data_IF_464578170307
#
_entry.id   IF_464578170307
#
_cell.length_a   1.000
_cell.length_b   1.000
_cell.length_c   1.000
_cell.angle_alpha   90.00
_cell.angle_beta   90.00
_cell.angle_gamma   90.00
#
_symmetry.space_group_name_H-M   'P 1'
#
loop_
_entity.id
_entity.type
_entity.pdbx_description
1 polymer ?
#
# COMPACT_ATOMS: atom_id res chain seq x y z
N UNK A 1 -75.18 -14.97 -6.85
CA UNK A 1 -74.37 -15.56 -5.51
C UNK A 1 -73.79 -17.20 -6.25
N UNK A 2 -72.59 -17.01 -6.72
CA UNK A 2 -71.87 -18.38 -7.24
C UNK A 2 -71.44 -19.14 -6.49
N UNK A 3 -71.71 -20.09 -5.47
CA UNK A 3 -70.98 -21.07 -4.82
C UNK A 3 -69.85 -21.59 -5.32
N UNK A 4 -68.79 -21.61 -5.26
CA UNK A 4 -67.33 -22.52 -5.68
C UNK A 4 -67.68 -23.80 -4.89
N UNK A 5 -68.11 -24.93 -5.32
CA UNK A 5 -67.74 -26.22 -4.86
C UNK A 5 -66.99 -26.54 -4.82
N UNK A 6 -66.36 -26.75 -2.98
CA UNK A 6 -65.13 -27.11 -2.92
C UNK A 6 -64.87 -28.58 -3.15
N UNK A 7 -64.23 -28.77 -4.04
CA UNK A 7 -63.98 -30.58 -4.10
C UNK A 7 -63.44 -31.24 -2.53
N UNK A 8 -64.18 -31.87 -2.94
CA UNK A 8 -63.53 -33.30 -1.41
C UNK A 8 -61.80 -32.82 -1.56
N UNK A 9 -60.90 -32.58 -0.73
CA UNK A 9 -59.78 -33.25 -0.38
C UNK A 9 -59.59 -34.33 0.08
N UNK A 10 -58.83 -35.45 -1.14
CA UNK A 10 -58.40 -36.85 -0.04
C UNK A 10 -57.08 -36.77 -0.46
N UNK A 11 -56.26 -37.53 0.67
CA UNK A 11 -55.51 -37.46 1.40
C UNK A 11 -54.90 -38.47 0.57
N UNK A 12 -53.75 -38.78 0.03
CA UNK A 12 -52.71 -40.14 -0.59
C UNK A 12 -52.96 -41.26 -0.15
N UNK A 13 -53.71 -41.36 0.79
CA UNK A 13 -53.65 -42.72 1.72
C UNK A 13 -54.96 -43.32 1.32
N UNK A 14 -55.84 -42.37 1.38
CA UNK A 14 -57.22 -42.94 0.49
C UNK A 14 -56.90 -43.10 -0.74
N UNK A 15 -56.30 -42.25 -1.46
CA UNK A 15 -56.12 -42.58 -3.12
C UNK A 15 -55.27 -44.01 -3.39
N UNK A 16 -54.55 -44.41 -2.48
CA UNK A 16 -53.75 -45.43 -2.52
C UNK A 16 -55.03 -47.05 -2.40
N UNK A 17 -55.54 -46.67 -1.26
CA UNK A 17 -56.75 -47.49 -1.07
C UNK A 17 -57.35 -47.96 -2.19
N UNK A 18 -57.87 -46.80 -2.66
CA UNK A 18 -59.19 -47.13 -3.43
C UNK A 18 -58.85 -47.62 -4.84
N UNK A 19 -57.40 -47.35 -5.18
CA UNK A 19 -56.53 -48.38 -6.27
C UNK A 19 -56.36 -49.34 -6.23
N UNK A 20 -55.86 -50.20 -4.82
CA UNK A 20 -55.10 -51.42 -4.14
C UNK A 20 -57.09 -52.09 -3.96
N UNK A 21 -58.21 -51.34 -4.14
CA UNK A 21 -59.30 -52.06 -4.15
C UNK A 21 -59.72 -52.01 -5.53
N UNK A 22 -59.45 -51.44 -6.35
CA UNK A 22 -59.37 -51.60 -7.76
C UNK A 22 -58.71 -52.74 -8.63
N UNK A 23 -57.75 -52.79 -8.32
CA UNK A 23 -56.99 -54.14 -8.15
C UNK A 23 -57.07 -55.53 -7.86
N UNK A 24 -57.84 -55.44 -6.85
CA UNK A 24 -58.69 -56.34 -6.24
C UNK A 24 -59.49 -56.91 -7.00
N UNK A 25 -60.20 -56.07 -7.68
CA UNK A 25 -60.96 -56.54 -9.04
C UNK A 25 -62.25 -56.04 -8.38
N UNK A 26 -62.68 -54.90 -7.67
CA UNK A 26 -63.64 -53.61 -7.64
C UNK A 26 -64.22 -53.12 -8.81
N UNK A 27 -65.16 -52.78 -9.28
CA UNK A 27 -65.10 -51.72 -10.74
C UNK A 27 -64.92 -50.47 -9.90
N UNK A 28 -64.85 -49.62 -10.76
CA UNK A 28 -64.83 -48.63 -10.98
C UNK A 28 -66.21 -47.63 -10.47
N UNK A 29 -67.07 -48.24 -11.31
CA UNK A 29 -68.38 -48.12 -10.56
C UNK A 29 -69.35 -48.33 -9.64
N UNK A 30 -68.51 -49.42 -8.81
CA UNK A 30 -68.53 -49.62 -7.17
C UNK A 30 -68.21 -48.74 -6.20
N UNK A 31 -66.92 -48.24 -6.90
CA UNK A 31 -66.27 -47.67 -6.18
C UNK A 31 -66.18 -45.84 -5.69
N UNK A 32 -66.96 -45.79 -7.09
CA UNK A 32 -67.70 -44.30 -7.58
C UNK A 32 -69.10 -44.65 -6.68
N UNK A 33 -69.75 -45.48 -6.59
CA UNK A 33 -70.95 -45.43 -5.40
C UNK A 33 -70.87 -45.60 -3.71
N UNK A 34 -69.99 -46.39 -3.50
CA UNK A 34 -69.77 -46.46 -2.24
C UNK A 34 -69.00 -45.35 -1.77
N UNK A 35 -67.88 -44.77 -2.05
CA UNK A 35 -67.33 -43.71 -1.96
C UNK A 35 -67.55 -42.78 -2.08
N UNK A 36 -68.17 -42.17 -2.98
CA UNK A 36 -69.02 -41.14 -3.71
C UNK A 36 -67.91 -40.27 -4.30
N UNK A 37 -66.99 -41.15 -5.24
CA UNK A 37 -65.55 -40.53 -6.13
C UNK A 37 -66.28 -40.48 -7.30
N UNK A 38 -65.89 -39.09 -7.96
CA UNK A 38 -66.67 -39.47 -9.08
C UNK A 38 -65.27 -40.91 -10.34
N UNK A 39 -66.12 -41.20 -10.99
CA UNK A 39 -65.19 -42.29 -12.03
C UNK A 39 -63.79 -41.72 -12.58
N UNK A 40 -64.04 -40.50 -12.88
CA UNK A 40 -63.01 -39.52 -13.91
C UNK A 40 -61.53 -39.67 -12.90
N UNK A 41 -62.26 -39.15 -11.57
CA UNK A 41 -61.38 -39.01 -10.47
C UNK A 41 -60.78 -40.22 -10.07
N UNK A 42 -61.44 -41.23 -9.90
CA UNK A 42 -60.73 -43.00 -10.09
C UNK A 42 -59.69 -43.38 -10.80
N UNK A 43 -60.26 -43.13 -12.43
CA UNK A 43 -58.96 -43.75 -12.87
C UNK A 43 -58.24 -42.71 -13.39
N UNK A 44 -58.22 -41.39 -12.95
CA UNK A 44 -56.82 -40.44 -12.88
C UNK A 44 -55.59 -41.21 -11.41
N UNK A 45 -56.31 -41.34 -10.33
CA UNK A 45 -55.71 -42.02 -9.42
C UNK A 45 -55.21 -43.55 -9.59
N UNK A 46 -55.61 -44.01 -10.14
CA UNK A 46 -55.61 -45.69 -10.91
C UNK A 46 -54.18 -45.19 -11.55
N UNK A 47 -54.12 -44.03 -12.95
CA UNK A 47 -53.00 -43.92 -13.63
C UNK A 47 -51.89 -43.37 -12.85
N UNK A 48 -52.19 -42.32 -11.64
CA UNK A 48 -50.80 -42.27 -10.88
C UNK A 48 -50.33 -42.94 -10.10
N UNK A 49 -51.41 -43.43 -9.56
CA UNK A 49 -50.57 -44.64 -8.23
C UNK A 49 -50.79 -46.18 -7.79
N UNK A 50 -51.27 -46.60 -9.37
CA UNK A 50 -50.90 -48.21 -9.97
C UNK A 50 -49.37 -48.12 -9.88
N UNK A 51 -48.69 -49.11 -9.35
CA UNK A 51 -46.97 -49.77 -9.32
C UNK A 51 -46.77 -49.94 -10.32
N UNK A 52 -45.57 -49.42 -11.16
CA UNK A 52 -44.63 -50.16 -12.17
C UNK A 52 -43.57 -50.94 -11.42
N UNK A 53 -43.24 -51.68 -12.01
CA UNK A 53 -41.86 -52.45 -11.49
C UNK A 53 -40.84 -51.78 -12.07
N UNK A 54 -39.94 -51.20 -11.11
CA UNK A 54 -38.64 -50.53 -11.38
C UNK A 54 -37.57 -51.31 -11.76
N UNK A 55 -36.28 -50.36 -12.06
CA UNK A 55 -34.91 -51.26 -12.73
C UNK A 55 -34.83 -52.28 -11.42
N UNK A 56 -34.67 -51.64 -10.13
CA UNK A 56 -34.33 -52.76 -8.80
C UNK A 56 -34.92 -53.67 -8.05
N UNK A 57 -36.11 -53.71 -9.47
CA UNK A 57 -37.29 -55.09 -8.42
C UNK A 57 -38.48 -54.18 -7.75
N UNK A 58 -37.96 -52.68 -7.35
CA UNK A 58 -39.16 -51.96 -6.28
C UNK A 58 -40.01 -50.99 -7.02
N UNK A 59 -41.58 -51.79 -6.38
CA UNK A 59 -42.85 -51.22 -6.81
C UNK A 59 -42.66 -49.51 -6.72
N UNK A 60 -42.83 -48.83 -7.70
CA UNK A 60 -42.58 -47.70 -7.85
C UNK A 60 -43.53 -46.74 -8.30
N UNK A 61 -44.45 -45.86 -7.98
CA UNK A 61 -45.66 -45.42 -9.04
C UNK A 61 -45.09 -44.14 -9.25
N UNK A 62 -46.50 -44.18 -10.60
CA UNK A 62 -46.14 -42.91 -11.51
C UNK A 62 -45.52 -41.59 -11.06
N UNK A 63 -46.46 -41.25 -10.31
CA UNK A 63 -46.31 -40.08 -9.00
C UNK A 63 -44.92 -39.64 -8.37
N UNK A 64 -44.16 -40.47 -8.05
CA UNK A 64 -43.35 -40.64 -7.10
C UNK A 64 -42.24 -40.65 -8.20
N UNK A 65 -42.17 -41.64 -9.31
CA UNK A 65 -41.09 -41.50 -10.38
C UNK A 65 -41.38 -40.01 -10.92
N UNK A 66 -42.63 -39.09 -11.33
CA UNK A 66 -42.22 -37.65 -11.71
C UNK A 66 -41.99 -36.98 -10.61
N UNK A 67 -42.28 -37.03 -9.56
CA UNK A 67 -41.67 -36.22 -8.39
C UNK A 67 -40.31 -36.08 -8.08
N UNK A 68 -39.63 -37.66 -8.12
CA UNK A 68 -38.05 -37.78 -8.26
C UNK A 68 -37.46 -37.12 -9.58
N UNK A 69 -37.91 -36.99 -10.76
CA UNK A 69 -37.47 -36.35 -11.78
C UNK A 69 -37.48 -34.98 -11.75
N UNK A 70 -38.79 -34.72 -10.86
CA UNK A 70 -38.72 -32.85 -10.86
C UNK A 70 -37.63 -32.41 -9.92
N UNK A 71 -37.18 -33.49 -8.66
CA UNK A 71 -36.72 -33.21 -8.44
C UNK A 71 -35.44 -33.26 -8.49
N UNK A 72 -35.06 -33.61 -9.17
CA UNK A 72 -33.49 -34.06 -9.97
C UNK A 72 -33.04 -33.09 -11.23
N UNK A 73 -34.03 -32.54 -11.94
CA UNK A 73 -34.39 -31.51 -12.52
C UNK A 73 -33.87 -30.35 -11.94
N UNK A 74 -34.68 -29.79 -10.58
CA UNK A 74 -34.73 -28.93 -9.92
C UNK A 74 -32.46 -28.56 -9.12
N UNK A 75 -32.43 -30.21 -8.80
CA UNK A 75 -31.14 -29.85 -8.06
C UNK A 75 -29.86 -30.27 -9.36
N UNK A 76 -30.37 -30.21 -10.30
CA UNK A 76 -29.46 -30.26 -11.83
C UNK A 76 -29.28 -29.05 -11.94
N UNK A 77 -30.58 -27.80 -11.82
CA UNK A 77 -30.54 -26.71 -12.30
C UNK A 77 -29.89 -25.86 -11.06
N UNK A 78 -29.80 -26.09 -9.79
CA UNK A 78 -29.23 -25.39 -8.57
C UNK A 78 -27.69 -25.81 -9.20
N UNK A 79 -26.99 -26.98 -9.52
CA UNK A 79 -25.82 -27.25 -9.59
C UNK A 79 -25.58 -26.75 -10.77
N UNK A 80 -25.67 -26.28 -11.50
CA UNK A 80 -25.60 -25.09 -12.72
C UNK A 80 -25.46 -23.91 -12.40
N UNK A 81 -26.24 -23.77 -11.43
CA UNK A 81 -26.24 -22.03 -11.49
C UNK A 81 -25.11 -21.75 -10.36
N UNK A 82 -25.17 -23.08 -9.21
CA UNK A 82 -23.80 -23.06 -8.26
C UNK A 82 -22.49 -23.07 -9.38
N UNK A 83 -22.32 -23.66 -10.36
CA UNK A 83 -21.16 -23.72 -11.01
C UNK A 83 -20.60 -22.81 -12.08
N UNK A 84 -21.65 -21.84 -12.42
CA UNK A 84 -21.98 -20.80 -13.08
C UNK A 84 -21.17 -19.48 -12.01
N UNK A 85 -21.76 -19.74 -10.75
CA UNK A 85 -21.24 -18.44 -9.63
C UNK A 85 -19.69 -18.73 -9.25
N UNK A 86 -19.61 -19.94 -9.27
CA UNK A 86 -18.09 -20.52 -9.30
C UNK A 86 -17.10 -20.20 -9.74
N UNK A 87 -17.43 -20.42 -11.08
CA UNK A 87 -16.71 -19.51 -12.35
C UNK A 87 -16.38 -17.95 -12.59
N UNK A 88 -17.49 -17.30 -11.80
CA UNK A 88 -16.97 -15.96 -11.35
C UNK A 88 -16.02 -16.09 -10.17
N UNK A 89 -15.81 -16.53 -9.24
CA UNK A 89 -15.26 -16.88 -7.90
C UNK A 89 -13.87 -17.09 -8.26
N UNK A 90 -13.68 -18.48 -9.24
CA UNK A 90 -12.34 -18.79 -9.38
C UNK A 90 -11.62 -17.75 -10.24
N UNK A 91 -12.44 -16.98 -10.92
CA UNK A 91 -11.06 -16.11 -11.59
C UNK A 91 -10.31 -15.15 -10.83
N UNK A 92 -10.69 -15.01 -9.32
CA UNK A 92 -9.94 -14.32 -8.32
C UNK A 92 -9.10 -15.02 -7.56
N UNK A 93 -9.97 -16.86 -7.40
CA UNK A 93 -8.65 -17.55 -6.38
C UNK A 93 -7.63 -17.95 -7.41
N UNK A 94 -6.48 -17.90 -6.97
CA UNK A 94 -5.13 -18.38 -7.38
C UNK A 94 -5.34 -20.12 -7.54
N UNK A 95 -4.48 -20.79 -7.74
CA UNK A 95 -4.63 -22.20 -7.57
C UNK A 95 -3.82 -23.22 -6.55
N UNK A 96 -2.72 -22.04 -6.34
CA UNK A 96 -2.79 -22.47 -5.20
C UNK A 96 -3.36 -22.50 -3.63
N UNK A 97 -4.32 -21.47 -3.78
CA UNK A 97 -5.49 -21.17 -2.29
C UNK A 97 -6.36 -22.76 -2.95
N UNK A 98 -6.55 -22.82 -4.02
CA UNK A 98 -7.58 -23.62 -4.11
C UNK A 98 -6.70 -25.67 -3.99
N UNK A 99 -5.37 -25.51 -4.16
CA UNK A 99 -4.94 -27.04 -3.78
C UNK A 99 -4.63 -27.03 -2.10
N UNK A 100 -4.82 -25.67 -1.44
CA UNK A 100 -4.83 -25.56 -0.29
C UNK A 100 -6.12 -26.35 0.38
N UNK A 101 -7.41 -25.90 -0.04
CA UNK A 101 -8.06 -26.01 0.40
C UNK A 101 -8.70 -27.49 0.14
N UNK A 102 -8.40 -27.68 -0.98
CA UNK A 102 -8.17 -29.90 -1.18
C UNK A 102 -7.66 -30.08 -0.53
N UNK A 103 -6.16 -29.90 0.58
CA UNK A 103 -5.60 -30.71 1.23
C UNK A 103 -5.97 -30.34 2.90
N UNK A 104 -7.04 -29.64 2.67
CA UNK A 104 -7.62 -29.35 4.34
C UNK A 104 -8.87 -30.16 4.27
N UNK A 105 -9.63 -30.47 3.27
CA UNK A 105 -10.48 -31.15 3.40
C UNK A 105 -10.50 -32.54 2.35
N UNK A 106 -9.39 -33.15 2.20
CA UNK A 106 -9.41 -34.41 1.82
C UNK A 106 -9.57 -35.79 2.84
N UNK A 107 -9.86 -35.54 3.97
CA UNK A 107 -10.63 -36.45 4.82
C UNK A 107 -11.92 -36.65 4.94
N UNK A 108 -12.03 -35.40 4.53
CA UNK A 108 -13.97 -35.07 4.24
C UNK A 108 -14.26 -35.70 2.96
N UNK A 109 -13.88 -35.92 1.65
CA UNK A 109 -14.25 -35.77 0.50
C UNK A 109 -13.39 -36.24 -0.80
N UNK A 110 -13.49 -36.94 -1.77
CA UNK A 110 -12.53 -37.67 -2.00
C UNK A 110 -11.96 -36.65 -3.44
N UNK A 111 -10.47 -36.39 -3.11
CA UNK A 111 -9.68 -35.49 -4.09
C UNK A 111 -10.08 -34.97 -5.70
N UNK A 112 -10.88 -36.66 -6.25
CA UNK A 112 -10.80 -36.98 -7.64
C UNK A 112 -12.10 -35.84 -7.73
N UNK A 113 -13.32 -36.38 -6.67
CA UNK A 113 -14.33 -34.87 -7.07
C UNK A 113 -14.26 -33.26 -7.02
N UNK A 114 -13.39 -32.95 -5.85
CA UNK A 114 -13.00 -31.96 -5.62
C UNK A 114 -12.10 -31.56 -6.66
N UNK A 115 -11.15 -31.87 -6.90
CA UNK A 115 -10.45 -31.43 -8.34
C UNK A 115 -11.26 -31.55 -9.18
N UNK A 116 -12.27 -32.03 -9.66
CA UNK A 116 -12.85 -32.12 -10.91
C UNK A 116 -14.27 -30.62 -10.28
N UNK A 117 -14.47 -30.71 -9.44
CA UNK A 117 -15.45 -29.52 -9.05
C UNK A 117 -14.89 -28.23 -9.31
N UNK A 118 -13.48 -27.83 -8.52
CA UNK A 118 -13.09 -27.19 -8.41
C UNK A 118 -12.40 -26.60 -9.97
N UNK A 119 -12.26 -27.23 -11.08
CA UNK A 119 -11.68 -27.17 -12.62
C UNK A 119 -10.15 -26.70 -12.03
N UNK A 120 -9.83 -28.10 -11.17
CA UNK A 120 -8.69 -28.02 -10.93
C UNK A 120 -7.46 -29.41 -11.85
N UNK A 121 -6.76 -29.24 -12.43
CA UNK A 121 -6.46 -30.85 -13.10
C UNK A 121 -5.88 -31.19 -11.63
N UNK A 122 -5.92 -33.10 -11.15
CA UNK A 122 -5.39 -33.91 -10.25
C UNK A 122 -3.70 -33.50 -10.26
N UNK A 123 -3.00 -33.74 -11.58
CA UNK A 123 -1.83 -33.33 -11.60
C UNK A 123 -1.20 -32.26 -10.75
N UNK A 124 -2.21 -30.92 -11.14
CA UNK A 124 -1.74 -30.05 -10.25
C UNK A 124 -1.88 -29.97 -8.66
N UNK A 125 -2.82 -30.77 -8.16
CA UNK A 125 -2.90 -30.54 -7.24
C UNK A 125 -1.61 -31.81 -6.31
N UNK A 126 -1.40 -32.76 -6.65
CA UNK A 126 0.18 -33.80 -6.61
C UNK A 126 1.19 -32.73 -6.63
N UNK A 127 1.15 -31.83 -7.79
CA UNK A 127 2.51 -31.72 -8.09
C UNK A 127 2.82 -30.27 -6.60
N UNK A 128 1.51 -29.87 -6.60
CA UNK A 128 1.48 -28.93 -5.17
C UNK A 128 2.09 -29.49 -4.05
N UNK A 129 1.70 -30.70 -3.85
CA UNK A 129 1.87 -31.51 -2.39
C UNK A 129 3.94 -32.00 -2.70
N UNK A 130 4.39 -31.79 -3.84
CA UNK A 130 5.58 -32.42 -3.46
C UNK A 130 6.12 -31.11 -4.50
N UNK A 131 5.79 -30.18 -4.36
CA UNK A 131 6.79 -28.86 -4.84
C UNK A 131 7.80 -27.82 -3.89
N UNK A 132 8.99 -28.57 -4.49
CA UNK A 132 9.80 -27.78 -3.45
C UNK A 132 10.29 -26.39 -3.90
N UNK A 133 10.62 -25.48 -2.81
CA UNK A 133 11.02 -23.87 -3.24
C UNK A 133 11.22 -23.84 -4.00
N UNK A 134 11.16 -22.59 -5.54
CA UNK A 134 12.06 -23.16 -6.30
C UNK A 134 13.26 -21.68 -5.97
N UNK A 135 14.50 -21.86 -6.40
CA UNK A 135 15.24 -21.20 -6.53
C UNK A 135 14.90 -19.66 -6.84
N UNK A 136 14.38 -19.07 -7.30
CA UNK A 136 13.95 -18.41 -7.38
C UNK A 136 12.66 -17.39 -6.22
N UNK A 137 12.12 -18.65 -5.38
CA UNK A 137 11.56 -18.05 -4.28
C UNK A 137 12.49 -17.92 -3.40
N UNK A 138 13.29 -18.70 -2.86
CA UNK A 138 14.67 -19.18 -2.22
C UNK A 138 15.56 -17.77 -2.21
N UNK A 139 15.79 -16.98 -3.46
CA UNK A 139 16.29 -15.69 -4.07
C UNK A 139 15.07 -14.63 -3.12
N UNK A 140 13.92 -15.00 -3.67
CA UNK A 140 13.04 -13.50 -3.31
C UNK A 140 13.16 -13.56 -1.47
N UNK A 141 13.06 -14.72 -0.78
CA UNK A 141 12.95 -14.86 0.80
C UNK A 141 14.21 -13.76 0.87
N UNK A 142 15.35 -14.06 0.34
CA UNK A 142 16.57 -13.48 0.64
C UNK A 142 16.76 -11.95 0.48
N UNK A 143 16.55 -11.93 -0.97
CA UNK A 143 16.16 -10.53 -1.24
C UNK A 143 15.15 -9.60 -0.44
N UNK A 144 14.17 -10.18 0.15
CA UNK A 144 13.03 -9.43 1.08
C UNK A 144 13.89 -9.79 2.18
N UNK A 145 14.38 -10.35 2.82
CA UNK A 145 15.03 -10.28 4.08
C UNK A 145 16.00 -9.10 4.12
N UNK A 146 16.71 -8.65 2.76
CA UNK A 146 17.82 -7.55 3.02
C UNK A 146 16.85 -6.37 2.47
N UNK A 147 15.98 -6.46 2.07
CA UNK A 147 15.24 -5.07 1.86
C UNK A 147 14.36 -4.68 3.38
N UNK A 148 13.48 -5.70 3.75
CA UNK A 148 13.28 -5.56 5.12
C UNK A 148 14.56 -4.90 6.25
N UNK A 149 15.76 -5.17 5.70
CA UNK A 149 16.91 -4.86 6.89
C UNK A 149 16.91 -3.62 6.70
N UNK A 150 17.58 -2.76 4.98
CA UNK A 150 17.76 -1.84 4.55
C UNK A 150 16.96 -0.85 5.29
N UNK A 151 15.53 -1.13 5.16
CA UNK A 151 14.13 -0.48 5.06
C UNK A 151 14.16 0.06 6.79
N UNK A 152 14.87 -0.69 7.74
CA UNK A 152 14.82 -0.45 9.26
C UNK A 152 16.13 0.13 9.61
N UNK A 153 17.34 -0.33 8.96
CA UNK A 153 18.28 0.84 9.04
C UNK A 153 18.22 2.31 8.34
N UNK A 154 17.61 2.40 7.65
CA UNK A 154 16.85 3.82 7.45
C UNK A 154 15.57 4.19 8.06
N UNK A 155 15.36 3.69 9.41
CA UNK A 155 14.17 4.04 10.07
C UNK A 155 13.11 4.09 9.03
N UNK A 156 12.61 3.14 8.04
CA UNK A 156 11.54 3.39 7.29
C UNK A 156 11.39 4.20 5.96
N UNK A 157 12.79 5.22 6.09
CA UNK A 157 12.60 6.60 5.39
C UNK A 157 12.66 5.77 4.01
N UNK A 158 13.47 4.94 3.53
CA UNK A 158 13.41 4.52 2.13
C UNK A 158 12.37 3.86 1.51
N UNK A 159 12.31 4.25 0.22
CA UNK A 159 11.58 3.67 -1.13
C UNK A 159 12.13 2.76 -1.93
N UNK A 160 11.32 2.24 -2.60
CA UNK A 160 12.03 0.85 -3.74
C UNK A 160 13.16 1.62 -4.34
N UNK A 161 13.48 3.09 -4.93
CA UNK A 161 14.85 3.30 -5.59
C UNK A 161 15.37 3.68 -4.81
N UNK A 162 15.44 3.94 -3.41
CA UNK A 162 17.28 3.85 -2.54
C UNK A 162 17.40 2.41 -2.33
N UNK A 163 16.70 1.74 -1.66
CA UNK A 163 16.58 0.68 -1.75
C UNK A 163 17.40 -0.32 -2.46
N UNK A 164 17.20 -0.27 -4.15
CA UNK A 164 17.64 -0.79 -4.99
C UNK A 164 18.99 0.07 -5.25
N UNK A 165 19.23 1.16 -4.91
CA UNK A 165 20.88 1.47 -4.96
C UNK A 165 21.59 0.87 -4.21
N UNK A 166 21.08 0.71 -2.74
CA UNK A 166 21.45 0.06 -1.79
C UNK A 166 21.90 -1.14 -2.09
N UNK A 167 21.31 -2.01 -2.31
CA UNK A 167 21.22 -3.40 -2.64
C UNK A 167 22.36 -3.40 -3.58
N UNK A 168 22.42 -2.65 -4.87
CA UNK A 168 23.49 -2.16 -5.86
C UNK A 168 24.57 -2.37 -5.38
N UNK A 169 24.94 -1.26 -4.79
CA UNK A 169 26.39 -0.88 -4.05
C UNK A 169 26.74 -2.15 -3.02
N UNK A 170 25.84 -3.11 -2.52
CA UNK A 170 26.41 -3.86 -1.94
C UNK A 170 26.87 -5.38 -2.46
N UNK A 171 26.51 -4.87 -3.79
CA UNK A 171 26.96 -6.51 -5.15
C UNK A 171 25.22 -7.10 -5.50
N UNK A 172 24.25 -7.02 -5.15
CA UNK A 172 23.28 -7.65 -5.54
C UNK A 172 22.85 -6.63 -6.86
N UNK A 173 22.87 -8.09 -7.46
CA UNK A 173 22.25 -7.81 -8.70
C UNK A 173 20.54 -8.52 -9.03
N UNK A 174 19.68 -7.07 -8.94
CA UNK A 174 17.88 -7.38 -8.67
C UNK A 174 17.53 -5.91 -9.11
N UNK A 175 16.31 -6.13 -10.12
CA UNK A 175 15.99 -5.52 -10.79
C UNK A 175 15.01 -4.22 -9.92
N UNK A 176 14.98 -2.75 -10.24
CA UNK A 176 14.11 -2.06 -9.61
C UNK A 176 12.38 -2.36 -9.77
N UNK A 177 12.06 -3.27 -10.65
CA UNK A 177 10.77 -3.82 -10.50
C UNK A 177 10.17 -4.77 -9.63
N UNK A 178 11.83 -5.55 -9.51
CA UNK A 178 11.75 -7.04 -8.57
C UNK A 178 11.57 -6.37 -7.22
N UNK A 179 12.18 -5.34 -7.00
CA UNK A 179 12.60 -4.66 -5.63
C UNK A 179 11.18 -4.45 -5.24
N UNK A 180 10.02 -3.32 -6.40
CA UNK A 180 9.12 -2.72 -5.74
C UNK A 180 7.84 -3.99 -5.90
N UNK A 181 7.83 -5.20 -6.44
CA UNK A 181 7.31 -6.26 -5.91
C UNK A 181 7.58 -7.00 -5.03
N UNK A 182 8.61 -7.39 -4.52
CA UNK A 182 8.82 -7.81 -3.27
C UNK A 182 8.20 -6.84 -2.05
N UNK A 183 8.26 -5.79 -1.59
CA UNK A 183 8.17 -4.43 -1.06
C UNK A 183 6.22 -4.70 -0.81
N UNK A 184 6.00 -4.47 -2.04
CA UNK A 184 4.61 -4.55 -1.92
C UNK A 184 4.69 -6.24 -1.32
N UNK A 185 4.70 -7.02 -1.69
CA UNK A 185 4.42 -8.60 -1.25
C UNK A 185 4.49 -8.67 0.49
N UNK A 186 5.53 -7.78 1.10
CA UNK A 186 5.82 -7.71 2.05
C UNK A 186 5.39 -6.79 2.56
N UNK A 187 4.39 -6.05 2.24
CA UNK A 187 4.15 -5.13 3.09
C UNK A 187 4.94 -3.82 3.51
N UNK A 188 5.97 -3.24 2.93
CA UNK A 188 7.00 -3.00 3.31
C UNK A 188 6.56 -1.06 2.62
N UNK A 189 6.14 -0.33 2.71
CA UNK A 189 6.27 1.23 2.48
C UNK A 189 6.98 2.15 3.25
N UNK A 190 7.35 3.26 2.75
CA UNK A 190 8.05 4.40 3.08
C UNK A 190 7.23 5.44 4.04
N UNK A 191 7.46 5.46 5.10
CA UNK A 191 6.68 6.46 6.38
C UNK A 191 6.55 7.93 5.39
N UNK A 192 7.12 8.52 4.19
CA UNK A 192 7.01 9.95 3.59
C UNK A 192 5.62 10.20 3.61
N UNK A 193 5.20 11.25 4.12
CA UNK A 193 3.87 11.73 3.78
C UNK A 193 3.71 13.04 3.15
N UNK A 194 2.35 12.73 2.66
CA UNK A 194 2.10 14.37 1.40
C UNK A 194 2.47 15.48 2.05
N UNK A 195 2.76 16.35 0.91
CA UNK A 195 2.96 17.93 1.25
C UNK A 195 1.82 18.68 1.61
N UNK A 196 2.17 19.22 2.87
CA UNK A 196 1.27 20.38 3.23
C UNK A 196 2.08 21.95 2.30
N UNK A 197 0.81 22.39 1.50
CA UNK A 197 0.86 23.53 0.69
C UNK A 197 0.82 24.97 1.46
N UNK A 198 1.87 25.67 2.18
CA UNK A 198 1.34 26.90 2.85
C UNK A 198 0.73 28.01 1.86
N UNK A 199 0.29 28.92 2.06
CA UNK A 199 0.03 30.28 1.38
C UNK A 199 0.86 31.45 2.19
N UNK A 200 1.23 31.96 0.93
CA UNK A 200 2.10 32.94 1.05
C UNK A 200 1.36 34.11 1.66
N UNK A 201 2.16 35.04 2.08
CA UNK A 201 2.37 36.51 2.94
C UNK A 201 2.26 37.38 1.52
N UNK A 202 1.67 38.27 2.05
CA UNK A 202 2.03 39.82 1.31
C UNK A 202 2.71 40.94 2.46
N UNK A 203 3.63 40.73 2.62
CA UNK A 203 4.60 41.83 2.61
C UNK A 203 5.49 42.35 1.57
N UNK A 204 5.40 43.88 1.73
CA UNK A 204 6.15 44.80 1.28
C UNK A 204 7.93 44.60 1.77
N UNK A 205 8.30 44.42 0.62
CA UNK A 205 10.19 44.50 0.97
C UNK A 205 10.83 45.29 -0.35
N UNK A 206 11.54 45.73 0.31
CA UNK A 206 12.53 46.78 -0.91
C UNK A 206 13.39 45.54 -2.09
N UNK A 207 13.75 46.12 -3.08
CA UNK A 207 14.04 44.89 -3.96
C UNK A 207 15.33 44.42 -3.68
N UNK A 208 16.08 43.57 -3.77
CA UNK A 208 17.29 43.22 -3.60
C UNK A 208 17.78 42.22 -4.63
N UNK A 209 19.53 42.42 -4.63
CA UNK A 209 19.50 41.66 -6.18
C UNK A 209 19.58 40.02 -5.92
N UNK A 210 19.18 39.21 -6.90
CA UNK A 210 19.05 37.77 -7.43
C UNK A 210 20.11 37.21 -8.00
N UNK A 211 21.42 37.16 -7.50
CA UNK A 211 22.85 36.95 -8.36
C UNK A 211 22.29 35.69 -8.56
N UNK A 212 22.08 34.47 -8.02
CA UNK A 212 21.96 33.19 -8.76
C UNK A 212 20.98 32.85 -9.39
N UNK A 213 19.65 34.06 -9.34
CA UNK A 213 19.14 33.40 -10.60
C UNK A 213 18.55 32.06 -10.96
N UNK A 214 18.33 31.44 -9.93
CA UNK A 214 18.12 29.88 -10.08
C UNK A 214 18.99 29.19 -10.73
N UNK A 215 20.01 29.18 -11.15
CA UNK A 215 20.98 28.53 -11.39
C UNK A 215 21.80 28.15 -10.17
N UNK A 216 21.37 26.45 -9.52
CA UNK A 216 21.97 25.90 -8.49
C UNK A 216 22.72 25.15 -9.02
N UNK A 217 23.96 25.22 -9.71
CA UNK A 217 24.81 24.44 -10.39
C UNK A 217 25.98 25.12 -9.84
N UNK A 218 26.61 24.23 -9.73
CA UNK A 218 28.11 24.19 -8.82
C UNK A 218 29.32 23.44 -9.44
N UNK A 219 30.19 23.98 -9.47
CA UNK A 219 31.39 23.20 -9.79
C UNK A 219 32.41 22.48 -8.71
N UNK A 220 32.33 23.48 -7.23
CA UNK A 220 33.13 22.83 -6.46
C UNK A 220 32.29 23.19 -4.82
N UNK A 221 32.94 22.53 -3.72
CA UNK A 221 32.52 22.80 -2.05
C UNK A 221 32.75 24.31 -2.39
N UNK A 222 31.54 24.78 -1.46
CA UNK A 222 31.69 26.52 -1.27
C UNK A 222 31.36 27.60 -1.82
N UNK A 223 31.56 27.14 -3.47
CA UNK A 223 30.67 27.96 -4.23
C UNK A 223 29.56 28.78 -3.93
N UNK A 224 28.43 27.92 -3.66
CA UNK A 224 27.01 28.49 -3.41
C UNK A 224 26.88 27.80 -1.86
N UNK A 225 26.27 29.14 -1.51
CA UNK A 225 25.55 28.73 0.29
C UNK A 225 23.94 29.07 -0.01
N UNK A 226 22.76 28.11 0.93
CA UNK A 226 21.68 28.46 0.94
C UNK A 226 21.27 28.56 2.48
N UNK A 227 20.80 29.53 2.38
CA UNK A 227 20.21 29.67 4.01
C UNK A 227 18.51 29.96 4.03
N UNK A 228 17.86 29.19 5.45
CA UNK A 228 16.40 29.40 5.04
C UNK A 228 16.27 29.10 6.74
N UNK A 229 15.33 29.71 7.39
CA UNK A 229 14.39 29.32 8.36
C UNK A 229 12.85 27.99 8.36
N UNK A 230 13.13 27.00 9.29
CA UNK A 230 12.06 26.54 9.23
C UNK A 230 11.46 26.25 10.52
N UNK A 231 9.92 26.32 10.74
CA UNK A 231 9.37 25.98 12.20
C UNK A 231 9.30 24.57 12.49
N UNK A 232 9.29 24.14 14.20
CA UNK A 232 9.20 23.00 14.76
C UNK A 232 8.79 23.25 16.25
N UNK A 233 7.13 22.38 15.93
CA UNK A 233 6.62 22.49 17.27
C UNK A 233 7.16 21.41 18.45
N UNK A 234 7.00 21.61 19.39
CA UNK A 234 7.52 21.41 20.78
C UNK A 234 5.96 21.46 21.74
N UNK A 235 5.83 20.27 22.30
CA UNK A 235 4.80 20.33 23.17
C UNK A 235 4.88 21.02 24.56
N UNK A 236 6.01 21.65 24.97
CA UNK A 236 6.48 22.63 26.45
C UNK A 236 6.47 23.56 26.02
N UNK A 237 7.27 24.12 24.84
CA UNK A 237 7.51 25.70 23.94
C UNK A 237 6.82 25.89 23.27
N UNK A 238 5.76 25.64 22.58
CA UNK A 238 5.23 25.75 21.21
C UNK A 238 5.92 26.00 19.56
N UNK A 239 6.35 26.89 19.12
CA UNK A 239 7.40 26.65 17.63
C UNK A 239 8.70 27.46 18.51
N UNK A 240 9.03 26.78 18.00
CA UNK A 240 10.71 26.59 18.09
C UNK A 240 11.35 27.00 16.20
N UNK A 241 12.21 27.21 16.20
CA UNK A 241 12.82 27.55 14.77
C UNK A 241 14.39 27.48 14.52
N UNK A 242 14.39 26.57 13.31
CA UNK A 242 15.56 26.02 13.13
C UNK A 242 15.97 26.74 11.55
N UNK A 243 17.40 27.27 11.95
CA UNK A 243 17.64 28.12 10.86
C UNK A 243 18.93 26.89 10.20
N UNK A 244 19.46 26.56 8.99
CA UNK A 244 20.13 25.99 8.06
C UNK A 244 20.81 26.88 7.07
N UNK A 245 22.10 26.42 6.97
CA UNK A 245 22.79 26.81 5.97
C UNK A 245 23.52 25.19 5.17
N UNK A 246 22.74 25.12 3.82
CA UNK A 246 23.47 24.28 3.11
C UNK A 246 24.06 24.43 1.79
N UNK A 247 25.26 23.58 1.46
CA UNK A 247 25.77 23.71 0.59
C UNK A 247 25.65 23.26 -0.72
N UNK A 248 25.34 23.68 -1.46
CA UNK A 248 24.67 23.45 -3.15
C UNK A 248 25.71 22.13 -3.72
N UNK A 249 26.83 21.96 -3.71
CA UNK A 249 27.56 21.18 -4.34
C UNK A 249 27.38 19.47 -3.59
N UNK A 250 27.34 19.52 -2.38
CA UNK A 250 27.07 18.63 -1.51
C UNK A 250 26.35 18.10 -1.13
N UNK A 251 24.75 19.09 -1.14
CA UNK A 251 23.85 19.04 -0.16
C UNK A 251 23.98 18.79 1.01
N UNK A 252 24.85 19.19 1.46
CA UNK A 252 25.43 18.97 2.87
C UNK A 252 25.13 19.91 3.91
N UNK A 253 24.25 20.16 5.01
CA UNK A 253 23.97 21.00 5.70
C UNK A 253 24.81 21.37 7.12
N UNK A 254 25.63 22.22 6.34
CA UNK A 254 27.08 23.20 7.17
C UNK A 254 27.04 23.78 7.89
N UNK A 255 25.79 24.03 8.17
CA UNK A 255 25.76 25.05 9.37
C UNK A 255 23.97 25.33 10.01
N UNK A 256 23.87 25.16 11.01
CA UNK A 256 22.71 25.26 11.69
C UNK A 256 22.23 25.81 13.13
N UNK A 257 21.27 26.77 13.42
CA UNK A 257 20.93 27.06 14.82
C UNK A 257 19.12 26.91 15.04
N UNK A 258 19.37 26.12 16.54
CA UNK A 258 17.94 25.87 16.53
C UNK A 258 17.46 26.74 17.86
N UNK A 259 16.18 27.29 18.13
CA UNK A 259 15.93 28.46 18.77
C UNK A 259 14.61 28.58 19.05
N UNK A 260 13.54 29.53 20.20
CA UNK A 260 13.01 29.62 20.53
C UNK A 260 12.34 30.23 19.86
N UNK A 261 13.28 31.46 19.72
CA UNK A 261 12.64 32.89 18.96
C UNK A 261 13.26 32.83 17.68
N UNK A 262 12.74 33.74 16.60
CA UNK A 262 13.01 33.82 15.00
C UNK A 262 13.39 34.66 15.44
N UNK A 263 14.76 35.26 15.53
CA UNK A 263 16.33 36.09 15.45
C UNK A 263 16.87 36.19 14.76
N UNK A 264 17.70 37.52 14.22
CA UNK A 264 19.03 37.81 13.64
C UNK A 264 20.12 36.49 13.85
N UNK A 265 20.11 37.30 15.29
CA UNK A 265 21.06 36.64 16.04
C UNK A 265 21.32 34.75 16.10
N UNK A 266 20.34 34.35 15.41
CA UNK A 266 20.15 32.69 15.29
C UNK A 266 20.29 32.63 13.93
N UNK A 267 19.89 33.70 13.01
CA UNK A 267 20.49 33.32 11.12
C UNK A 267 21.94 32.96 11.48
N UNK A 268 22.77 34.18 12.24
CA UNK A 268 23.84 34.65 12.21
C UNK A 268 24.79 33.74 12.72
N UNK A 269 24.09 32.59 13.60
CA UNK A 269 24.97 31.85 14.31
C UNK A 269 24.94 30.19 13.40
N UNK A 270 23.82 30.09 12.74
CA UNK A 270 24.16 29.45 11.71
C UNK A 270 25.12 28.95 10.49
N UNK A 271 25.10 30.99 10.41
CA UNK A 271 26.07 31.16 9.51
C UNK A 271 27.76 31.13 9.82
N UNK A 272 27.73 31.53 11.01
CA UNK A 272 29.14 31.48 11.93
C UNK A 272 29.42 29.84 11.81
N UNK A 273 28.33 28.98 12.58
CA UNK A 273 28.93 27.68 12.35
C UNK A 273 29.04 26.89 10.95
N UNK A 274 28.44 27.20 9.68
CA UNK A 274 29.02 26.94 8.45
C UNK A 274 30.45 27.30 8.45
N UNK A 275 30.70 28.68 8.84
CA UNK A 275 31.63 29.67 8.16
C UNK A 275 33.09 28.56 9.05
N UNK A 276 32.97 28.35 10.30
CA UNK A 276 34.09 27.48 11.07
C UNK A 276 34.50 26.51 10.68
N UNK A 277 32.81 25.66 10.61
CA UNK A 277 33.21 24.34 9.96
C UNK A 277 33.86 23.90 8.63
N UNK A 278 33.67 24.62 7.64
CA UNK A 278 33.78 24.70 6.25
C UNK A 278 35.24 25.63 5.84
N UNK A 279 35.99 26.35 6.94
CA UNK A 279 36.54 26.95 6.19
C UNK A 279 36.84 27.85 4.91
N UNK A 280 35.72 28.21 3.77
CA UNK A 280 35.50 28.67 2.95
C UNK A 280 36.92 29.36 2.12
N UNK A 281 37.15 29.23 1.25
CA UNK A 281 37.65 30.40 0.62
C UNK A 281 37.00 32.04 0.47
N UNK A 282 37.99 33.28 0.12
CA UNK A 282 36.76 34.07 -0.35
C UNK A 282 36.01 34.20 -1.33
N UNK A 283 34.81 34.49 -1.42
CA UNK A 283 33.80 35.53 -2.69
C UNK A 283 32.82 33.78 -2.60
N UNK A 284 32.18 33.22 -1.18
CA UNK A 284 31.46 32.34 -1.47
C UNK A 284 30.04 33.50 -1.37
N UNK A 285 28.74 32.80 -2.41
CA UNK A 285 27.27 33.04 -2.45
C UNK A 285 26.57 32.80 -1.44
N UNK A 286 26.52 34.00 -0.68
CA UNK A 286 25.05 33.42 0.03
C UNK A 286 23.98 33.61 -0.31
N UNK A 287 22.86 32.68 -0.36
CA UNK A 287 21.60 33.15 -0.94
C UNK A 287 20.54 32.66 0.07
N UNK A 288 19.46 33.58 0.19
CA UNK A 288 18.37 33.39 1.09
C UNK A 288 17.45 34.08 0.75
N UNK A 289 16.12 33.66 1.74
CA UNK A 289 15.20 34.71 1.16
C UNK A 289 14.95 36.36 1.84
N UNK A 290 13.76 37.15 1.38
CA UNK A 290 14.06 38.49 1.86
C UNK A 290 13.13 38.06 3.41
N UNK A 291 13.51 37.31 4.16
CA UNK A 291 13.08 37.79 5.60
C UNK A 291 13.35 38.41 6.63
N UNK A 292 13.23 39.24 7.28
CA UNK A 292 13.73 40.37 8.29
C UNK A 292 14.78 40.12 8.75
N UNK A 293 15.16 38.39 8.84
CA UNK A 293 16.70 38.19 9.52
C UNK A 293 17.72 38.35 8.62
N UNK A 294 17.28 37.78 7.84
CA UNK A 294 18.73 38.08 6.61
C UNK A 294 18.42 39.50 5.92
N UNK A 295 17.99 40.58 6.06
CA UNK A 295 17.92 42.00 5.64
C UNK A 295 18.15 42.90 6.23
N UNK A 296 18.90 42.06 7.85
CA UNK A 296 18.97 42.98 8.68
C UNK A 296 20.63 43.67 8.48
N UNK A 297 20.59 44.70 9.16
CA UNK A 297 22.22 45.26 9.16
C UNK A 297 23.00 44.45 9.61
N UNK A 298 22.62 43.61 10.80
CA UNK A 298 23.68 42.91 11.28
C UNK A 298 23.94 41.47 10.71
N UNK A 299 22.88 41.17 9.53
CA UNK A 299 23.18 40.26 8.69
C UNK A 299 24.69 40.71 7.95
N UNK A 300 23.78 41.85 7.28
CA UNK A 300 24.53 42.18 5.97
C UNK A 300 26.11 42.67 6.68
N UNK A 301 26.37 42.83 8.01
CA UNK A 301 28.07 42.97 8.33
C UNK A 301 28.43 41.44 8.28
N UNK A 302 27.98 40.96 9.02
CA UNK A 302 28.20 39.58 8.83
C UNK A 302 28.80 38.84 7.49
N UNK A 303 28.05 38.85 6.56
CA UNK A 303 28.27 38.74 4.84
C UNK A 303 29.65 38.88 5.14
N UNK A 304 29.42 40.70 5.39
CA UNK A 304 31.17 41.29 4.54
C UNK A 304 32.10 40.71 4.97
N UNK A 305 32.01 40.51 6.14
CA UNK A 305 33.41 39.89 7.25
C UNK A 305 34.03 38.92 6.92
N UNK A 306 33.02 38.28 6.31
CA UNK A 306 33.07 37.01 5.44
C UNK A 306 33.73 37.12 4.41
N UNK A 307 33.93 38.09 3.78
CA UNK A 307 33.78 38.22 2.40
C UNK A 307 32.79 37.35 1.40
N UNK A 308 31.77 37.38 1.43
CA UNK A 308 30.55 36.62 0.71
C UNK A 308 29.75 37.90 -0.16
N UNK A 309 29.62 36.92 -0.90
CA UNK A 309 28.05 37.75 -1.56
C UNK A 309 26.47 37.50 -1.49
N UNK A 310 26.16 38.20 -1.05
CA UNK A 310 24.72 38.30 -0.86
C UNK A 310 23.86 37.99 -1.73
N UNK A 311 22.65 36.83 -2.01
CA UNK A 311 21.96 37.00 -3.20
C UNK A 311 20.46 36.63 -2.68
N UNK A 312 19.41 37.27 -2.75
CA UNK A 312 18.30 37.36 -2.38
C UNK A 312 17.29 36.41 -3.29
N UNK A 313 16.29 35.84 -2.92
CA UNK A 313 15.46 35.47 -3.72
C UNK A 313 14.33 36.15 -3.96
N UNK A 314 13.72 36.64 -5.22
CA UNK A 314 13.14 37.86 -5.66
C UNK A 314 10.94 37.46 -4.82
N UNK A 315 10.64 38.56 -4.63
CA UNK A 315 9.30 38.22 -3.83
C UNK A 315 8.30 37.39 -4.39
N UNK A 316 7.76 36.48 -4.15
CA UNK A 316 6.85 35.94 -4.33
C UNK A 316 7.42 34.51 -4.96
N UNK A 317 8.34 34.67 -5.27
CA UNK A 317 8.87 33.15 -6.11
C UNK A 317 9.81 31.78 -5.07
N UNK A 318 8.96 31.14 -4.78
CA UNK A 318 9.11 29.76 -4.02
C UNK A 318 10.76 28.83 -4.61
N UNK A 319 10.48 29.20 -5.98
CA UNK A 319 11.78 27.99 -6.97
C UNK A 319 13.09 29.08 -6.95
N UNK A 320 13.37 30.22 -6.59
CA UNK A 320 14.30 31.08 -6.08
C UNK A 320 14.78 30.31 -5.27
N UNK A 321 14.56 29.54 -3.77
CA UNK A 321 15.21 29.16 -2.72
C UNK A 321 14.61 27.59 -2.67
N UNK A 322 14.27 26.95 -3.61
CA UNK A 322 13.88 25.67 -3.99
C UNK A 322 14.66 24.52 -3.26
N UNK A 323 15.98 24.42 -3.27
CA UNK A 323 17.20 24.02 -2.42
C UNK A 323 16.99 23.49 -1.26
N UNK A 324 16.81 24.53 -0.23
CA UNK A 324 17.22 24.75 0.74
C UNK A 324 16.02 24.03 1.50
N UNK A 325 14.56 24.63 0.64
CA UNK A 325 13.14 24.17 0.58
C UNK A 325 12.74 22.86 0.41
N UNK A 326 13.53 21.84 -0.20
CA UNK A 326 13.51 20.63 0.04
C UNK A 326 13.97 19.98 1.08
N UNK A 327 15.43 20.73 1.76
CA UNK A 327 16.24 20.23 2.66
C UNK A 327 14.80 19.82 3.66
N UNK A 328 14.45 21.13 3.71
CA UNK A 328 13.40 21.13 4.92
C UNK A 328 12.00 20.07 4.71
N UNK A 329 11.64 20.67 3.59
CA UNK A 329 10.64 19.04 3.14
C UNK A 329 11.14 18.18 3.64
N UNK A 330 12.15 17.54 3.40
CA UNK A 330 12.53 15.95 3.83
C UNK A 330 12.74 15.94 5.30
N UNK A 331 13.60 16.97 5.71
CA UNK A 331 13.53 16.72 7.27
C UNK A 331 12.19 16.68 7.96
N UNK A 332 11.30 17.02 7.43
CA UNK A 332 9.80 17.20 7.76
C UNK A 332 8.98 15.92 7.55
N UNK A 333 8.80 15.65 6.36
CA UNK A 333 8.81 14.16 6.14
C UNK A 333 9.29 12.96 6.57
N UNK A 334 10.71 13.26 7.09
CA UNK A 334 11.72 12.42 7.46
C UNK A 334 11.47 11.89 8.89
N UNK A 335 11.40 12.88 9.55
CA UNK A 335 11.55 13.11 11.37
C UNK A 335 9.90 13.73 11.83
N UNK A 336 10.15 14.96 11.25
CA UNK A 336 9.25 15.97 12.23
C UNK A 336 8.03 15.88 12.79
N UNK A 337 7.39 15.15 11.49
CA UNK A 337 6.07 14.81 11.46
C UNK A 337 6.32 13.39 12.12
N UNK A 338 6.85 12.52 12.33
CA UNK A 338 6.76 11.71 13.17
C UNK A 338 7.17 11.46 14.42
N UNK A 339 7.51 12.63 14.95
CA UNK A 339 7.67 12.55 16.25
C UNK A 339 7.43 13.78 16.95
N UNK A 340 6.53 13.50 18.08
CA UNK A 340 6.68 15.03 19.01
C UNK A 340 7.56 15.17 20.12
N UNK A 341 7.79 16.37 19.74
CA UNK A 341 9.15 16.48 21.08
C UNK A 341 8.78 16.77 22.23
N UNK A 342 9.07 16.59 23.04
CA UNK A 342 8.43 16.89 24.64
C UNK A 342 8.79 18.66 24.59
N UNK A 343 10.11 18.86 24.61
CA UNK A 343 10.42 20.19 24.35
C UNK A 343 11.47 20.47 23.62
N UNK A 344 12.07 21.91 23.85
CA UNK A 344 13.62 22.54 23.22
C UNK A 344 14.61 21.60 23.08
N UNK A 345 15.08 20.67 24.70
CA UNK A 345 16.50 20.17 24.63
C UNK A 345 16.13 18.56 23.69
N UNK A 346 14.95 18.10 24.23
CA UNK A 346 14.80 16.89 23.47
C UNK A 346 14.34 17.19 21.45
N UNK A 347 13.87 18.23 21.29
CA UNK A 347 13.74 18.85 19.47
C UNK A 347 15.45 18.79 19.03
N UNK A 348 16.11 19.60 19.71
CA UNK A 348 17.50 19.76 19.54
C UNK A 348 18.30 18.49 19.69
N UNK A 349 18.50 17.61 20.33
CA UNK A 349 19.06 15.99 20.27
C UNK A 349 18.76 15.57 19.10
N UNK A 350 17.36 15.22 18.83
CA UNK A 350 16.90 14.59 17.61
C UNK A 350 16.66 15.10 16.43
N UNK A 351 17.04 16.69 16.47
CA UNK A 351 17.77 17.40 14.92
C UNK A 351 19.26 16.89 14.97
N UNK A 352 19.57 17.49 15.99
CA UNK A 352 21.55 16.71 15.90
C UNK A 352 21.31 15.66 15.08
N UNK A 353 20.94 14.58 15.68
CA UNK A 353 20.86 13.29 15.11
C UNK A 353 20.73 12.94 13.75
N UNK A 354 18.88 13.88 13.42
CA UNK A 354 19.02 13.93 12.39
C UNK A 354 19.99 14.09 11.18
N UNK A 355 20.59 15.69 11.24
CA UNK A 355 20.99 16.39 10.79
C UNK A 355 22.77 15.92 10.71
N UNK A 356 23.41 15.89 11.42
CA UNK A 356 24.57 15.27 11.86
C UNK A 356 24.84 13.71 11.23
N UNK A 357 23.72 12.63 11.96
CA UNK A 357 24.20 10.92 11.69
C UNK A 357 23.59 10.48 10.59
N UNK A 358 22.13 11.44 10.08
CA UNK A 358 21.51 10.28 9.51
C UNK A 358 21.36 11.58 8.00
N UNK A 359 21.15 12.84 7.88
CA UNK A 359 21.17 12.91 6.64
C UNK A 359 22.25 13.45 5.80
N UNK A 360 23.82 14.18 7.04
CA UNK A 360 24.62 14.44 6.37
C UNK A 360 25.57 13.20 5.73
N UNK A 361 25.52 11.67 6.94
CA UNK A 361 26.21 10.64 6.90
C UNK A 361 25.95 9.74 6.20
N UNK A 362 24.85 9.20 6.28
CA UNK A 362 23.90 8.12 5.88
C UNK A 362 22.88 8.39 4.55
N UNK A 363 21.81 9.69 5.04
CA UNK A 363 21.25 9.57 3.61
C UNK A 363 21.62 9.66 2.25
N UNK A 364 21.53 9.04 1.23
CA UNK A 364 21.75 9.17 0.24
C UNK A 364 20.32 9.68 -0.81
N UNK A 365 21.51 10.68 -1.72
CA UNK A 365 20.73 12.19 -2.51
C UNK A 365 20.97 11.41 -3.90
N UNK A 366 19.59 11.61 -4.94
CA UNK A 366 19.22 11.11 -6.28
C UNK A 366 20.22 12.35 -7.14
N UNK A 367 20.05 13.06 -6.62
CA UNK A 367 20.70 14.68 -7.29
C UNK A 367 22.66 14.49 -7.87
N UNK A 368 23.18 13.80 -6.34
CA UNK A 368 24.26 13.82 -5.95
C UNK A 368 24.96 11.80 -6.86
N UNK A 369 24.00 11.74 -7.77
CA UNK A 369 24.81 10.53 -8.16
C UNK A 369 24.82 9.27 -7.17
N UNK A 370 23.49 9.29 -5.97
CA UNK A 370 23.46 8.52 -4.56
C UNK A 370 24.46 8.50 -3.77
N UNK A 371 25.43 9.34 -3.49
CA UNK A 371 26.04 9.63 -2.93
C UNK A 371 25.51 10.02 -1.59
N UNK A 372 26.08 10.20 0.17
CA UNK A 372 25.78 11.16 0.68
C UNK A 372 26.38 12.35 0.83
N UNK A 373 25.86 13.18 1.54
CA UNK A 373 26.41 14.58 1.36
C UNK A 373 28.00 14.55 1.80
N UNK A 374 28.13 13.60 2.89
CA UNK A 374 29.29 13.70 3.59
C UNK A 374 30.44 12.84 2.21
N UNK A 375 29.88 12.04 1.39
CA UNK A 375 30.74 11.24 0.52
C UNK A 375 31.30 12.25 -1.03
N UNK A 376 29.63 12.80 -1.09
CA UNK A 376 30.19 13.67 -1.79
C UNK A 376 31.26 14.94 -1.54
N UNK A 377 31.42 15.32 -0.39
CA UNK A 377 32.56 16.50 0.03
C UNK A 377 33.94 15.76 -0.05
N UNK A 378 33.39 14.33 0.62
CA UNK A 378 35.17 14.00 0.58
C UNK A 378 35.65 13.82 -1.11
N UNK A 379 34.95 13.46 -1.51
CA UNK A 379 35.13 13.01 -3.06
C UNK A 379 35.56 14.54 -3.96
N UNK A 380 34.93 15.37 -3.83
CA UNK A 380 35.32 16.29 -3.98
C UNK A 380 36.72 17.15 -3.92
N UNK A 381 37.12 16.91 -2.26
CA UNK A 381 38.24 17.30 -1.86
C UNK A 381 39.34 16.63 -2.38
N UNK A 382 39.46 15.30 -2.51
CA UNK A 382 40.13 14.51 -2.77
C UNK A 382 40.35 14.34 -4.53
N UNK A 383 39.76 15.29 -5.19
CA UNK A 383 40.05 15.66 -6.69
C UNK A 383 40.61 16.77 -6.68
N UNK A 384 40.70 17.63 -5.84
CA UNK A 384 41.31 19.12 -5.80
C UNK A 384 42.86 18.91 -5.18
N UNK A 385 43.35 17.70 -4.67
CA UNK A 385 44.64 17.68 -4.44
C UNK A 385 45.81 16.82 -5.00
#
# INVERSE_FOLDING_TARGET
MNQRKHGNRYNDDFKKMLVDLYRSGSSVKELNSEYGVSEVTIYKWIKDFTPVEGVDGKEVTPKETHAIQKENLRLKQELENLKKGYGHIRKKVNDSELTEFISEHKDDYPIATMCQTLDIPRSTYYESLTKTESNRDRENREYTRKIRQIHEESKKRYGAPKIHKVLEKQGYSISLKRVQRLMRKAGIKSITVKKFRPTASKQKVAERENIINRDFSTTTVNEKWVGDITYIHTLRHGWCYLASVLDLHTKKVIGYSFSRSMTTEMVKKALENAYVTQKPNDGVIFHSDLGSQYTSDDFAEIIQDYKMTHSFSRKGSPYDNACIESFHAILKKEEVNHVQYLDFNAAKVELFKYIEGWYNRKRIHGSIGYLTPQEMEDLTLNQAV
#
